data_IF_910288465622
#
_entry.id   IF_910288465622
#
_cell.length_a   1.000
_cell.length_b   1.000
_cell.length_c   1.000
_cell.angle_alpha   90.00
_cell.angle_beta   90.00
_cell.angle_gamma   90.00
#
_symmetry.space_group_name_H-M   'P 1'
#
loop_
_entity.id
_entity.type
_entity.pdbx_description
1 polymer ?
#
# COMPACT_ATOMS: atom_id res chain seq x y z
N UNK A 1 -11.63 48.09 0.85
CA UNK A 1 -11.65 46.59 1.92
C UNK A 1 -12.44 45.63 0.57
N UNK A 2 -13.53 45.84 0.79
CA UNK A 2 -14.29 44.82 -0.46
C UNK A 2 -13.93 44.46 -1.53
N UNK A 3 -13.11 45.35 -2.69
CA UNK A 3 -12.81 45.08 -3.90
C UNK A 3 -11.43 44.70 -3.72
N UNK A 4 -10.89 44.37 -2.58
CA UNK A 4 -9.22 43.25 -2.56
C UNK A 4 -9.94 42.48 -2.21
N UNK A 5 -11.21 41.74 -1.19
CA UNK A 5 -11.58 40.59 -0.89
C UNK A 5 -12.11 40.02 -2.29
N UNK A 6 -13.33 40.80 -3.27
CA UNK A 6 -13.47 39.97 -4.18
C UNK A 6 -12.99 39.76 -5.14
N UNK A 7 -11.47 40.56 -5.26
CA UNK A 7 -10.87 39.79 -6.48
C UNK A 7 -9.51 38.72 -5.80
N UNK A 8 -9.16 38.59 -4.65
CA UNK A 8 -8.72 37.68 -4.18
C UNK A 8 -10.01 36.23 -3.96
N UNK A 9 -11.29 36.20 -4.21
CA UNK A 9 -12.39 35.59 -3.98
C UNK A 9 -11.96 34.76 -5.94
N UNK A 10 -12.16 36.12 -6.59
CA UNK A 10 -12.44 35.74 -7.81
C UNK A 10 -11.05 34.82 -8.32
N UNK A 11 -9.91 35.40 -7.73
CA UNK A 11 -8.81 34.43 -8.16
C UNK A 11 -8.50 32.88 -7.51
N UNK A 12 -8.89 33.13 -6.54
CA UNK A 12 -8.88 31.71 -6.12
C UNK A 12 -9.67 30.42 -6.23
N UNK A 13 -11.34 31.00 -6.85
CA UNK A 13 -12.42 30.04 -7.75
C UNK A 13 -11.62 29.52 -8.86
N UNK A 14 -11.02 30.81 -9.61
CA UNK A 14 -10.31 30.60 -10.82
C UNK A 14 -9.34 29.68 -11.01
N UNK A 15 -8.41 29.89 -10.02
CA UNK A 15 -6.92 28.98 -9.45
C UNK A 15 -7.82 27.18 -9.40
N UNK A 16 -8.65 27.06 -8.74
CA UNK A 16 -9.72 25.99 -8.54
C UNK A 16 -10.40 24.80 -9.69
N UNK A 17 -10.91 26.11 -10.30
CA UNK A 17 -11.38 25.88 -11.80
C UNK A 17 -10.59 25.18 -12.71
N UNK A 18 -9.07 25.86 -12.60
CA UNK A 18 -7.58 25.30 -13.62
C UNK A 18 -7.21 24.35 -12.59
N UNK A 19 -7.27 24.00 -11.76
CA UNK A 19 -6.80 22.55 -10.76
C UNK A 19 -7.69 21.73 -11.54
N UNK A 20 -9.09 21.68 -11.51
CA UNK A 20 -10.16 20.85 -11.88
C UNK A 20 -9.84 20.35 -12.89
N UNK A 21 -10.01 21.46 -13.82
CA UNK A 21 -9.55 21.12 -15.04
C UNK A 21 -8.77 20.22 -15.64
N UNK A 22 -7.13 20.92 -15.22
CA UNK A 22 -5.92 20.05 -15.06
C UNK A 22 -5.80 18.00 -14.67
N UNK A 23 -6.79 18.31 -13.41
CA UNK A 23 -7.00 17.05 -13.16
C UNK A 23 -8.20 15.86 -13.79
N UNK A 24 -8.85 16.79 -14.95
CA UNK A 24 -9.96 15.78 -15.74
C UNK A 24 -8.83 15.64 -17.03
N UNK A 25 -8.24 16.52 -17.01
CA UNK A 25 -7.12 15.67 -17.92
C UNK A 25 -6.30 14.44 -18.05
N UNK A 26 -5.43 14.63 -16.71
CA UNK A 26 -5.02 13.77 -16.20
C UNK A 26 -5.59 12.24 -15.73
N UNK A 27 -6.80 12.22 -15.76
CA UNK A 27 -7.87 10.66 -15.71
C UNK A 27 -8.73 10.49 -16.95
N UNK A 28 -8.60 11.43 -18.15
CA UNK A 28 -8.41 11.06 -19.14
C UNK A 28 -7.48 10.51 -19.85
N UNK A 29 -5.95 10.82 -20.01
CA UNK A 29 -4.80 10.68 -19.84
C UNK A 29 -4.85 8.92 -19.17
N UNK A 30 -4.69 8.77 -18.03
CA UNK A 30 -4.71 7.32 -17.29
C UNK A 30 -5.74 6.43 -17.72
N UNK A 31 -7.27 7.22 -18.23
CA UNK A 31 -7.96 6.25 -18.74
C UNK A 31 -7.58 5.52 -20.29
N UNK A 32 -6.81 6.59 -20.83
CA UNK A 32 -5.99 5.96 -22.58
C UNK A 32 -4.44 5.28 -22.28
N UNK A 33 -4.09 6.12 -21.31
CA UNK A 33 -2.82 4.96 -20.98
C UNK A 33 -2.76 4.56 -19.31
N UNK A 34 -3.02 3.55 -19.17
CA UNK A 34 -2.90 3.12 -17.13
C UNK A 34 -1.66 3.57 -16.87
N UNK A 35 -1.17 3.63 -15.83
CA UNK A 35 -0.56 3.59 -14.89
C UNK A 35 1.07 4.89 -15.50
N UNK A 36 0.18 5.40 -16.37
CA UNK A 36 1.49 6.74 -16.48
C UNK A 36 1.23 7.74 -14.91
N UNK A 37 3.13 8.21 -15.27
CA UNK A 37 3.76 9.06 -13.70
C UNK A 37 2.78 10.13 -14.02
N UNK A 38 2.40 10.38 -12.45
CA UNK A 38 2.13 12.34 -12.43
C UNK A 38 2.89 13.30 -12.39
N UNK A 39 2.42 15.04 -12.48
CA UNK A 39 3.46 15.80 -12.21
C UNK A 39 4.28 15.53 -10.87
N UNK A 40 5.38 15.91 -10.76
CA UNK A 40 6.23 16.00 -9.60
C UNK A 40 5.84 15.91 -8.05
N UNK A 41 4.69 17.18 -8.30
CA UNK A 41 3.85 17.03 -6.60
C UNK A 41 2.87 16.64 -6.18
N UNK A 42 2.53 16.00 -7.44
CA UNK A 42 0.80 15.62 -7.58
C UNK A 42 1.21 13.81 -7.20
N UNK A 43 2.55 13.06 -7.61
CA UNK A 43 3.18 11.94 -7.24
C UNK A 43 3.84 12.18 -6.12
N UNK A 44 4.37 13.10 -5.50
CA UNK A 44 4.76 12.85 -4.00
C UNK A 44 3.46 12.69 -3.18
N UNK A 45 2.73 13.35 -3.51
CA UNK A 45 1.14 12.94 -2.51
C UNK A 45 1.12 11.57 -2.93
N UNK A 46 0.51 11.39 -3.87
CA UNK A 46 -0.04 10.24 -3.95
C UNK A 46 0.81 9.03 -3.37
N UNK A 47 2.46 9.14 -3.45
CA UNK A 47 3.17 7.84 -2.53
C UNK A 47 3.23 7.94 -1.63
N UNK A 48 3.00 9.56 -0.75
CA UNK A 48 2.58 9.76 0.57
C UNK A 48 1.27 8.83 1.54
N UNK A 49 0.49 9.25 0.60
CA UNK A 49 -1.21 9.21 0.83
C UNK A 49 -1.29 7.08 0.75
N UNK A 50 -0.64 7.01 -0.16
CA UNK A 50 -0.14 4.88 -0.77
C UNK A 50 0.24 4.37 0.21
N UNK A 51 1.70 4.84 0.51
CA UNK A 51 2.21 4.56 2.04
C UNK A 51 1.81 4.35 3.35
N UNK A 52 0.80 5.70 3.40
CA UNK A 52 0.10 5.76 4.95
C UNK A 52 -0.99 5.22 4.57
N UNK A 53 -1.95 4.60 3.75
CA UNK A 53 -3.14 3.70 3.24
C UNK A 53 -2.95 2.37 3.76
N UNK A 54 -1.60 1.67 3.32
CA UNK A 54 -0.97 0.43 3.40
C UNK A 54 -0.45 0.24 4.77
N UNK A 55 0.15 0.99 5.52
CA UNK A 55 0.26 0.99 6.89
C UNK A 55 -1.11 1.19 8.24
N UNK A 56 -1.70 1.99 7.33
CA UNK A 56 -2.83 2.11 7.64
C UNK A 56 -3.81 0.42 7.69
N UNK A 57 -3.67 -0.25 6.72
CA UNK A 57 -4.63 -1.55 6.21
C UNK A 57 -3.69 -2.33 7.33
N UNK A 58 -2.18 -2.45 7.52
CA UNK A 58 -1.43 -3.69 8.69
C UNK A 58 -1.81 -3.23 9.35
N UNK A 59 -2.08 -1.93 10.22
CA UNK A 59 -2.36 -1.72 12.04
C UNK A 59 -3.95 -2.50 11.96
N UNK A 60 -4.67 -2.46 10.73
CA UNK A 60 -6.31 -2.55 11.13
C UNK A 60 -6.52 -3.89 10.86
N UNK A 61 -5.70 -4.26 9.86
CA UNK A 61 -5.90 -6.01 9.75
C UNK A 61 -5.31 -6.77 10.65
N UNK A 62 -4.42 -6.63 11.85
CA UNK A 62 -2.84 -7.00 12.31
C UNK A 62 -3.48 -8.31 12.90
N UNK A 63 -4.42 -7.91 13.64
CA UNK A 63 -5.08 -9.35 14.10
C UNK A 63 -5.62 -10.15 13.45
N UNK A 64 -6.24 -9.69 12.41
CA UNK A 64 -6.89 -10.97 11.66
C UNK A 64 -5.62 -11.61 10.74
N UNK A 65 -4.78 -11.07 10.22
CA UNK A 65 -3.40 -11.12 9.72
C UNK A 65 -2.51 -12.45 10.90
N UNK A 66 -2.90 -12.14 12.41
CA UNK A 66 -2.12 -13.03 13.19
C UNK A 66 -3.07 -14.52 13.76
N UNK A 67 -4.45 -14.26 12.96
CA UNK A 67 -5.50 -15.11 13.49
C UNK A 67 -5.01 -15.93 12.16
N UNK A 68 -4.79 -15.41 11.00
CA UNK A 68 -4.80 -16.70 9.95
C UNK A 68 -3.05 -16.88 9.52
N UNK A 69 -2.03 -16.62 10.08
CA UNK A 69 -1.01 -17.19 10.47
C UNK A 69 -1.05 -17.83 11.06
N UNK A 70 -1.72 -17.93 12.29
CA UNK A 70 -1.77 -19.07 13.49
C UNK A 70 -2.35 -20.26 13.00
N UNK A 71 -3.68 -19.77 12.29
CA UNK A 71 -4.55 -21.29 11.53
C UNK A 71 -3.08 -21.88 10.38
N UNK A 72 -2.69 -21.52 9.50
CA UNK A 72 -1.77 -21.66 8.50
C UNK A 72 -0.40 -22.94 9.90
N UNK A 73 -0.23 -22.06 10.84
CA UNK A 73 1.16 -22.65 11.56
C UNK A 73 0.49 -23.74 12.01
N UNK A 74 -0.51 -24.01 12.10
CA UNK A 74 -1.29 -25.53 12.80
C UNK A 74 -1.50 -26.48 11.22
N UNK A 75 -1.71 -25.90 10.39
CA UNK A 75 -1.83 -26.86 9.18
C UNK A 75 -0.80 -27.18 8.94
N UNK A 76 -0.06 -26.17 8.81
CA UNK A 76 1.35 -26.41 8.49
C UNK A 76 2.49 -27.77 9.74
N UNK A 77 2.30 -27.70 10.50
CA UNK A 77 2.42 -28.43 11.67
C UNK A 77 1.86 -29.99 11.71
N UNK A 78 0.24 -30.20 11.52
CA UNK A 78 -0.50 -31.35 11.15
C UNK A 78 0.36 -31.77 10.01
N UNK A 79 0.01 -30.91 9.16
CA UNK A 79 0.53 -31.70 7.45
C UNK A 79 1.99 -31.94 7.90
N UNK A 80 2.59 -31.38 8.28
CA UNK A 80 3.98 -32.12 8.39
C UNK A 80 4.18 -33.44 8.97
N UNK A 81 3.39 -33.74 10.07
CA UNK A 81 3.70 -34.91 10.65
C UNK A 81 3.25 -36.21 9.87
N UNK A 82 2.44 -35.56 9.12
CA UNK A 82 2.18 -36.68 7.73
C UNK A 82 3.41 -36.90 6.83
N UNK A 83 3.68 -35.37 6.22
CA UNK A 83 4.46 -35.75 4.98
C UNK A 83 5.80 -35.74 5.37
N UNK A 84 6.65 -35.48 6.54
CA UNK A 84 8.04 -35.79 6.50
C UNK A 84 8.41 -37.24 6.49
N UNK A 85 9.49 -37.62 6.33
CA UNK A 85 9.92 -39.05 6.37
C UNK A 85 10.17 -38.90 7.72
N UNK A 86 9.87 -40.24 8.40
CA UNK A 86 9.91 -40.89 10.11
C UNK A 86 11.73 -40.60 9.99
N UNK A 87 12.20 -41.00 9.01
CA UNK A 87 13.92 -40.79 9.07
C UNK A 87 14.36 -39.78 9.55
N UNK A 88 14.15 -38.41 8.86
CA UNK A 88 14.22 -37.33 8.56
C UNK A 88 13.53 -35.95 9.73
N UNK A 89 12.67 -36.91 10.61
CA UNK A 89 11.66 -36.14 11.02
C UNK A 89 11.83 -34.90 11.82
N UNK A 90 13.06 -35.20 12.65
CA UNK A 90 13.26 -34.27 13.64
C UNK A 90 13.87 -33.04 12.82
N UNK A 91 15.07 -33.30 12.05
CA UNK A 91 15.57 -32.51 11.28
C UNK A 91 14.72 -31.56 10.30
N UNK A 92 13.98 -31.97 9.88
CA UNK A 92 13.11 -31.21 8.63
C UNK A 92 11.92 -30.29 9.59
N UNK A 93 11.35 -31.10 10.84
CA UNK A 93 10.27 -30.44 11.39
C UNK A 93 10.96 -29.25 12.42
N UNK A 94 12.40 -29.09 12.57
CA UNK A 94 12.98 -27.93 13.26
C UNK A 94 13.09 -26.86 12.19
N UNK A 95 13.47 -27.45 10.60
CA UNK A 95 13.30 -26.18 9.81
C UNK A 95 12.38 -25.95 9.24
N UNK A 96 11.24 -26.64 9.30
CA UNK A 96 9.52 -25.61 9.45
C UNK A 96 9.37 -25.09 10.32
N UNK A 97 9.65 -25.12 11.95
CA UNK A 97 9.54 -24.46 12.96
C UNK A 97 10.43 -23.43 12.45
N UNK A 98 11.26 -23.49 12.10
CA UNK A 98 12.03 -22.11 11.94
C UNK A 98 11.10 -21.00 11.04
N UNK A 99 11.16 -21.70 9.98
CA UNK A 99 10.70 -21.11 9.09
C UNK A 99 9.35 -20.42 9.37
N UNK A 100 8.81 -21.20 10.36
CA UNK A 100 7.23 -20.55 11.21
C UNK A 100 7.79 -18.94 11.92
N UNK A 101 8.68 -19.76 12.82
CA UNK A 101 9.42 -18.37 13.70
C UNK A 101 9.69 -17.48 12.92
N UNK A 102 10.51 -17.16 11.71
CA UNK A 102 11.05 -16.32 10.66
C UNK A 102 10.21 -15.13 10.25
N UNK A 103 8.85 -16.16 9.66
CA UNK A 103 7.48 -15.48 8.99
C UNK A 103 6.83 -14.93 10.14
N UNK A 104 6.81 -15.38 11.26
CA UNK A 104 6.46 -14.71 12.76
C UNK A 104 6.94 -13.17 12.63
N UNK A 105 8.27 -13.44 12.82
CA UNK A 105 9.31 -12.30 12.97
C UNK A 105 9.67 -11.04 12.24
N UNK A 106 9.35 -11.62 10.68
CA UNK A 106 8.84 -10.55 9.83
C UNK A 106 7.59 -9.88 9.85
N UNK A 107 6.76 -11.07 10.06
CA UNK A 107 4.91 -10.12 10.20
C UNK A 107 5.09 -8.91 11.23
N UNK A 108 5.49 -9.38 12.24
CA UNK A 108 5.61 -8.72 14.01
C UNK A 108 6.62 -7.32 13.69
N UNK A 109 7.70 -7.46 12.83
CA UNK A 109 8.72 -6.21 12.71
C UNK A 109 8.34 -5.30 11.25
N UNK A 110 7.24 -5.72 10.59
CA UNK A 110 6.74 -5.47 9.23
C UNK A 110 5.86 -4.09 10.45
N UNK A 111 4.72 -4.74 11.02
CA UNK A 111 4.17 -4.39 12.13
C UNK A 111 4.56 -3.32 13.31
N UNK A 112 5.67 -3.32 13.42
CA UNK A 112 6.30 -2.55 13.91
C UNK A 112 6.16 -1.24 13.54
N UNK A 113 7.09 -1.12 12.39
CA UNK A 113 7.28 -0.06 11.43
C UNK A 113 6.26 0.64 10.30
N UNK A 114 5.10 -0.32 10.86
CA UNK A 114 3.83 0.36 10.55
C UNK A 114 3.38 1.14 11.77
N UNK A 115 3.34 0.77 12.58
CA UNK A 115 2.69 1.28 14.17
C UNK A 115 3.25 2.36 14.49
N UNK A 116 4.15 2.74 14.51
CA UNK A 116 5.65 3.61 15.81
C UNK A 116 5.50 4.53 14.99
N UNK A 117 5.44 5.89 15.43
CA UNK A 117 5.32 7.06 14.11
C UNK A 117 7.03 7.45 14.47
N UNK A 118 7.71 7.03 15.11
CA UNK A 118 9.32 7.03 14.62
C UNK A 118 9.87 6.27 13.49
N UNK A 119 8.92 5.28 13.58
CA UNK A 119 10.11 4.30 12.52
C UNK A 119 9.08 4.71 11.08
N UNK A 120 7.92 5.32 11.11
CA UNK A 120 7.36 5.47 10.09
C UNK A 120 8.17 5.97 8.79
N UNK A 121 8.94 6.42 8.75
CA UNK A 121 9.80 7.24 7.60
C UNK A 121 11.04 5.77 7.44
N UNK A 122 10.85 5.03 8.16
CA UNK A 122 11.73 3.54 7.56
C UNK A 122 10.85 3.01 7.15
N UNK A 123 9.62 2.66 6.91
CA UNK A 123 8.91 1.57 6.44
C UNK A 123 8.92 1.12 5.50
N UNK A 124 9.11 1.96 4.33
CA UNK A 124 9.40 1.44 3.24
C UNK A 124 10.83 0.58 2.94
N UNK A 125 11.63 0.72 3.51
CA UNK A 125 13.25 0.19 3.53
C UNK A 125 12.82 -0.84 4.24
N UNK A 126 12.36 -1.06 5.35
CA UNK A 126 11.79 -2.06 6.36
C UNK A 126 11.16 -3.13 5.53
N UNK A 127 10.33 -2.75 5.01
CA UNK A 127 9.57 -3.47 3.78
C UNK A 127 9.84 -4.33 3.37
N UNK A 128 11.09 -3.44 2.40
CA UNK A 128 12.02 -3.85 1.35
C UNK A 128 13.33 -5.27 1.98
N UNK A 129 13.76 -5.06 3.11
CA UNK A 129 14.92 -5.68 3.85
C UNK A 129 13.90 -7.17 4.56
N UNK A 130 12.89 -6.91 4.89
CA UNK A 130 11.80 -8.28 5.32
C UNK A 130 11.78 -8.65 4.39
N UNK A 131 11.06 -8.28 3.16
CA UNK A 131 10.75 -8.98 1.91
C UNK A 131 12.13 -9.61 1.50
N UNK A 132 13.29 -9.38 1.39
CA UNK A 132 14.59 -10.03 0.67
C UNK A 132 14.78 -10.92 2.26
N UNK A 133 15.15 -10.74 3.15
CA UNK A 133 15.24 -11.33 4.26
C UNK A 133 14.42 -12.26 3.98
N UNK A 134 13.42 -12.66 4.14
CA UNK A 134 12.42 -13.50 3.98
C UNK A 134 12.31 -14.47 3.18
N UNK A 135 12.54 -13.76 1.51
CA UNK A 135 12.97 -14.48 0.55
C UNK A 135 13.89 -15.75 0.63
N UNK A 136 15.35 -15.11 1.16
CA UNK A 136 16.46 -16.09 1.31
C UNK A 136 16.96 -16.52 2.19
N UNK A 137 16.09 -15.97 3.50
CA UNK A 137 16.04 -17.46 4.94
C UNK A 137 15.08 -18.27 4.50
N UNK A 138 13.81 -18.63 4.02
CA UNK A 138 13.06 -19.02 3.44
C UNK A 138 13.26 -20.36 2.35
N UNK A 139 14.15 -19.50 1.70
CA UNK A 139 14.94 -20.43 0.25
C UNK A 139 16.12 -21.68 1.18
N UNK A 140 16.79 -21.10 1.80
CA UNK A 140 17.80 -21.50 3.09
C UNK A 140 16.85 -22.51 3.15
N UNK A 141 16.01 -22.31 4.41
CA UNK A 141 15.56 -23.36 5.15
C UNK A 141 14.85 -24.32 4.35
N UNK A 142 14.16 -24.41 3.52
CA UNK A 142 13.43 -24.99 2.72
C UNK A 142 14.27 -25.79 1.76
N UNK A 143 15.26 -25.53 1.21
CA UNK A 143 16.54 -26.35 0.31
C UNK A 143 17.29 -27.43 1.34
N UNK A 144 17.60 -26.99 2.44
CA UNK A 144 18.30 -28.14 3.15
C UNK A 144 17.17 -28.71 4.03
N UNK A 145 16.36 -29.24 3.81
CA UNK A 145 15.10 -29.88 3.83
C UNK A 145 15.31 -31.43 3.10
N UNK A 146 15.61 -32.72 4.16
CA UNK A 146 16.16 -33.78 3.67
C UNK A 146 14.80 -34.99 3.06
N UNK A 147 13.26 -34.73 3.40
CA UNK A 147 12.46 -35.02 2.59
C UNK A 147 11.91 -33.99 1.28
N UNK A 148 12.13 -34.84 0.03
CA UNK A 148 12.11 -34.58 -1.23
C UNK A 148 10.48 -33.54 -1.51
N UNK A 149 9.43 -34.65 -1.14
CA UNK A 149 8.32 -34.21 -1.15
C UNK A 149 7.67 -32.81 -0.77
N UNK A 150 8.17 -32.53 0.72
CA UNK A 150 7.96 -31.94 1.61
C UNK A 150 9.16 -30.40 1.14
N UNK A 151 10.14 -30.57 0.19
CA UNK A 151 10.70 -29.65 -0.43
C UNK A 151 10.03 -28.41 -1.80
N UNK A 152 9.32 -29.66 -2.12
CA UNK A 152 8.33 -28.73 -3.13
C UNK A 152 7.58 -28.27 -2.62
N UNK A 153 6.64 -28.57 -1.57
CA UNK A 153 5.29 -28.19 -1.39
C UNK A 153 5.97 -26.22 -1.13
N UNK A 154 7.18 -26.57 0.33
CA UNK A 154 7.82 -25.58 0.84
C UNK A 154 7.92 -24.13 -0.39
N UNK A 155 8.40 -24.53 -1.91
CA UNK A 155 8.73 -23.67 -2.84
C UNK A 155 7.33 -22.99 -3.27
N UNK A 156 6.03 -23.50 -3.04
CA UNK A 156 4.55 -22.63 -3.08
C UNK A 156 4.13 -21.77 -1.98
N UNK A 157 5.22 -21.83 -0.79
CA UNK A 157 5.34 -20.80 0.58
C UNK A 157 6.31 -19.86 0.15
N UNK A 158 7.75 -20.06 -0.23
CA UNK A 158 8.31 -19.29 -1.19
C UNK A 158 7.23 -18.14 -2.39
N UNK A 159 6.71 -19.44 -3.11
CA UNK A 159 5.96 -17.82 -4.10
C UNK A 159 5.06 -17.26 -3.76
N UNK A 160 4.22 -17.69 -2.36
CA UNK A 160 3.14 -16.97 -1.40
C UNK A 160 3.98 -15.21 -0.97
N UNK A 161 5.06 -16.02 -0.62
CA UNK A 161 5.74 -14.53 0.41
C UNK A 161 6.27 -13.16 -0.68
N UNK A 162 6.63 -13.79 -1.67
CA UNK A 162 6.68 -12.80 -2.87
C UNK A 162 5.85 -12.05 -3.42
N UNK A 163 4.30 -13.22 -3.62
CA UNK A 163 3.15 -12.02 -3.89
C UNK A 163 3.14 -11.40 -2.77
N UNK A 164 3.13 -11.82 -1.27
CA UNK A 164 2.54 -10.95 -0.09
C UNK A 164 3.32 -9.83 0.20
N UNK A 165 4.81 -9.72 -0.14
CA UNK A 165 5.26 -8.85 -0.66
C UNK A 165 5.30 -7.79 -1.00
N UNK A 166 5.17 -8.40 -2.61
CA UNK A 166 4.73 -6.70 -3.79
C UNK A 166 3.26 -6.26 -3.22
N UNK A 167 2.45 -7.13 -2.57
CA UNK A 167 0.94 -6.48 -2.64
C UNK A 167 0.64 -6.21 -0.99
N UNK A 168 1.25 -6.06 -0.31
CA UNK A 168 0.73 -5.75 1.56
C UNK A 168 1.67 -4.73 1.57
N UNK A 169 2.98 -4.25 1.21
CA UNK A 169 3.79 -3.65 1.66
C UNK A 169 3.62 -2.11 1.20
N UNK A 170 2.62 -1.84 -0.12
CA UNK A 170 2.64 -0.55 -0.75
C UNK A 170 4.21 0.13 -1.22
N UNK A 171 4.64 -0.73 -1.02
CA UNK A 171 6.18 0.02 -1.57
C UNK A 171 6.22 -0.10 -3.22
N UNK A 172 7.17 0.80 -4.10
CA UNK A 172 6.80 1.20 -5.29
C UNK A 172 7.61 -0.17 -6.56
N UNK A 173 6.48 -0.72 -7.02
CA UNK A 173 6.20 -1.94 -7.44
C UNK A 173 7.80 -1.93 -8.18
N UNK A 174 8.56 -1.03 -8.90
CA UNK A 174 9.71 -1.37 -9.53
C UNK A 174 11.27 -1.46 -8.40
N UNK A 175 11.17 -0.83 -7.00
CA UNK A 175 11.63 -0.96 -6.10
C UNK A 175 11.62 -2.36 -5.32
N UNK A 176 10.29 -2.71 -5.44
CA UNK A 176 10.34 -4.02 -5.12
C UNK A 176 10.67 -5.36 -5.99
N UNK A 177 10.37 -5.01 -7.13
CA UNK A 177 11.04 -5.92 -8.49
C UNK A 177 12.76 -5.59 -8.22
N UNK A 178 13.26 -4.16 -8.22
CA UNK A 178 14.47 -4.98 -7.88
C UNK A 178 14.96 -6.10 -6.41
N UNK A 179 14.16 -5.45 -5.39
CA UNK A 179 14.63 -6.65 -4.52
C UNK A 179 14.34 -7.97 -4.63
N UNK A 180 13.38 -8.11 -5.38
CA UNK A 180 13.13 -9.59 -5.30
C UNK A 180 14.09 -9.97 -6.50
N UNK A 181 14.31 -9.33 -7.39
CA UNK A 181 15.26 -10.13 -8.36
C UNK A 181 16.89 -10.04 -7.51
N UNK A 182 17.54 -9.23 -6.64
CA UNK A 182 18.30 -9.37 -5.92
C UNK A 182 18.08 -10.23 -4.56
N UNK A 183 17.09 -10.52 -4.32
CA UNK A 183 17.03 -11.57 -2.96
C UNK A 183 17.39 -12.81 -4.20
N UNK A 184 16.22 -13.11 -4.80
CA UNK A 184 16.46 -14.31 -6.03
C UNK A 184 18.28 -14.97 -6.17
N UNK A 185 18.89 -13.71 -6.53
CA UNK A 185 20.31 -14.02 -7.23
C UNK A 185 21.18 -14.48 -6.09
N UNK A 186 21.19 -13.85 -4.64
CA UNK A 186 21.75 -13.85 -3.55
C UNK A 186 21.22 -15.25 -3.03
N UNK A 187 20.07 -15.50 -3.12
CA UNK A 187 19.28 -17.03 -2.59
C UNK A 187 20.33 -18.14 -3.49
N UNK A 188 20.56 -18.16 -5.06
CA UNK A 188 20.36 -18.92 -5.69
C UNK A 188 22.26 -18.75 -5.69
N UNK A 189 23.38 -18.10 -5.47
CA UNK A 189 24.44 -18.32 -5.08
C UNK A 189 25.02 -18.65 -4.15
N UNK A 190 24.11 -18.69 -2.89
CA UNK A 190 23.53 -19.29 -1.50
C UNK A 190 23.40 -20.64 -1.51
N UNK A 191 22.52 -21.34 -2.12
CA UNK A 191 22.80 -22.40 -2.83
C UNK A 191 23.66 -23.33 -3.56
N UNK A 192 24.16 -22.53 -4.33
CA UNK A 192 25.41 -23.28 -5.53
C UNK A 192 26.47 -23.64 -4.18
N UNK A 193 26.88 -22.49 -3.31
CA UNK A 193 27.87 -22.53 -2.79
C UNK A 193 27.84 -23.35 -1.49
N UNK A 194 26.91 -23.41 -1.12
CA UNK A 194 26.87 -24.33 -0.34
C UNK A 194 26.40 -26.20 -0.62
N UNK A 195 26.31 -26.69 -2.14
CA UNK A 195 26.34 -27.53 -2.96
C UNK A 195 25.43 -28.39 -3.00
N UNK A 196 24.14 -27.97 -2.14
CA UNK A 196 22.60 -28.42 -2.23
C UNK A 196 22.33 -28.81 -3.35
N UNK A 197 21.83 -30.36 -3.57
CA UNK A 197 21.78 -30.80 -4.74
C UNK A 197 20.08 -30.34 -5.10
N UNK A 198 19.94 -29.78 -6.06
CA UNK A 198 18.97 -28.79 -6.73
C UNK A 198 18.69 -28.85 -7.80
N UNK A 199 17.64 -28.68 -8.59
CA UNK A 199 17.28 -28.41 -9.89
C UNK A 199 17.17 -26.91 -9.81
N UNK A 200 18.30 -26.11 -10.45
CA UNK A 200 18.59 -24.83 -10.45
C UNK A 200 17.55 -24.45 -11.61
N UNK A 201 16.74 -25.22 -12.41
CA UNK A 201 15.94 -24.53 -13.68
C UNK A 201 14.57 -24.76 -12.63
N UNK A 202 14.15 -25.33 -12.20
CA UNK A 202 13.13 -25.25 -11.20
C UNK A 202 13.61 -23.99 -10.01
N UNK A 203 14.56 -24.08 -9.18
CA UNK A 203 14.56 -22.71 -8.16
C UNK A 203 14.33 -21.66 -8.92
N UNK A 204 15.19 -21.73 -10.43
CA UNK A 204 15.20 -19.91 -10.85
C UNK A 204 14.22 -20.01 -11.17
N UNK A 205 13.02 -20.79 -11.75
CA UNK A 205 11.42 -20.29 -12.31
C UNK A 205 10.78 -19.75 -10.96
N UNK A 206 11.11 -20.38 -10.33
CA UNK A 206 10.46 -20.33 -8.85
C UNK A 206 10.49 -18.81 -8.64
N UNK A 207 11.86 -18.55 -8.08
CA UNK A 207 12.26 -17.24 -8.01
C UNK A 207 12.16 -16.42 -8.61
N UNK A 208 12.11 -16.20 -9.75
CA UNK A 208 12.32 -15.06 -10.75
C UNK A 208 10.42 -15.22 -11.54
N UNK A 209 10.03 -16.30 -11.72
CA UNK A 209 8.89 -16.72 -12.04
C UNK A 209 7.67 -15.38 -10.71
N UNK A 210 7.89 -15.89 -9.66
CA UNK A 210 6.90 -15.48 -8.58
C UNK A 210 7.61 -13.68 -8.14
N UNK A 211 8.69 -13.36 -8.72
CA UNK A 211 9.34 -11.69 -8.68
C UNK A 211 8.35 -11.33 -9.87
N UNK A 212 8.25 -11.70 -10.65
CA UNK A 212 7.39 -11.12 -12.25
C UNK A 212 6.42 -11.00 -11.74
N UNK A 213 5.48 -12.49 -11.43
CA UNK A 213 4.25 -12.17 -10.91
C UNK A 213 3.69 -11.31 -9.97
N UNK A 214 4.14 -10.85 -9.22
CA UNK A 214 4.58 -10.14 -7.61
C UNK A 214 4.13 -8.63 -7.98
N UNK A 215 5.49 -8.93 -9.42
CA UNK A 215 5.35 -7.24 -9.60
C UNK A 215 4.20 -6.55 -10.70
N UNK A 216 3.97 -7.82 -11.57
CA UNK A 216 2.91 -7.24 -12.52
C UNK A 216 1.63 -6.89 -11.62
N UNK A 217 1.73 -7.65 -10.61
CA UNK A 217 0.19 -7.57 -9.74
C UNK A 217 -0.03 -6.21 -9.08
N UNK A 218 0.93 -6.02 -8.86
CA UNK A 218 1.58 -4.79 -7.90
C UNK A 218 1.49 -3.73 -8.73
N UNK A 219 1.76 -3.94 -10.14
CA UNK A 219 1.37 -2.62 -11.01
C UNK A 219 0.55 -2.45 -11.35
N UNK A 220 -0.44 -3.33 -11.29
CA UNK A 220 -2.20 -3.84 -11.45
C UNK A 220 -2.66 -2.86 -10.70
N UNK A 221 -2.48 -3.18 -9.28
CA UNK A 221 -3.29 -2.52 -8.22
C UNK A 221 -2.50 -1.24 -7.93
N UNK A 222 -1.19 -1.07 -8.12
CA UNK A 222 -0.69 0.54 -8.24
C UNK A 222 -1.52 1.58 -8.91
N UNK A 223 -2.01 0.64 -10.83
CA UNK A 223 -2.30 1.65 -11.64
C UNK A 223 -4.44 1.92 -11.36
N UNK A 224 -4.27 0.89 -10.13
CA UNK A 224 -6.24 1.13 -10.17
C UNK A 224 -6.05 2.29 -8.83
N UNK A 225 -5.29 2.08 -7.98
CA UNK A 225 -5.00 2.80 -7.15
C UNK A 225 -4.86 4.96 -7.23
N UNK A 226 -3.83 4.73 -8.65
CA UNK A 226 -3.48 6.15 -9.46
C UNK A 226 -5.03 6.72 -9.59
N UNK A 227 -5.60 5.63 -10.49
CA UNK A 227 -6.96 6.10 -10.49
C UNK A 227 -8.21 6.62 -9.69
N UNK A 228 -8.20 5.95 -8.49
CA UNK A 228 -8.87 6.03 -7.73
C UNK A 228 -8.67 7.31 -7.01
N UNK A 229 -7.14 7.88 -7.04
CA UNK A 229 -6.31 8.83 -6.23
C UNK A 229 -7.13 9.99 -6.68
N UNK A 230 -6.82 10.29 -8.51
CA UNK A 230 -7.15 11.05 -9.11
C UNK A 230 -8.50 11.20 -9.13
N UNK A 231 -9.73 10.45 -9.06
CA UNK A 231 -11.36 10.44 -9.20
C UNK A 231 -11.53 11.07 -7.58
N UNK A 232 -10.95 11.05 -6.57
CA UNK A 232 -11.01 11.38 -4.72
C UNK A 232 -10.46 12.83 -5.15
N UNK A 233 -9.16 13.09 -5.75
CA UNK A 233 -8.63 14.47 -5.88
C UNK A 233 -10.04 15.78 -6.77
N UNK A 234 -10.55 14.85 -7.56
CA UNK A 234 -11.62 15.83 -8.27
C UNK A 234 -12.49 15.93 -7.84
N UNK A 235 -13.18 14.87 -7.19
CA UNK A 235 -14.21 15.11 -5.61
C UNK A 235 -13.88 16.48 -5.00
N UNK A 236 -12.66 15.96 -4.23
CA UNK A 236 -12.34 17.36 -3.09
C UNK A 236 -12.24 18.69 -4.07
N UNK A 237 -11.72 18.76 -4.85
CA UNK A 237 -12.12 19.97 -5.93
C UNK A 237 -13.40 20.35 -6.26
N UNK A 238 -14.34 19.67 -6.75
CA UNK A 238 -15.65 19.85 -6.40
C UNK A 238 -16.28 20.20 -4.99
N UNK A 239 -15.77 19.63 -4.21
CA UNK A 239 -16.41 19.85 -3.17
C UNK A 239 -16.09 21.64 -2.94
N UNK A 240 -14.51 22.13 -3.10
CA UNK A 240 -14.03 23.25 -2.29
C UNK A 240 -14.85 24.42 -3.51
N UNK A 241 -14.92 24.05 -4.81
CA UNK A 241 -16.37 24.86 -5.35
C UNK A 241 -16.92 25.36 -5.55
N UNK A 242 -17.88 24.14 -4.92
CA UNK A 242 -19.02 24.16 -3.97
C UNK A 242 -19.75 24.63 -2.87
N UNK A 243 -18.80 24.61 -1.97
CA UNK A 243 -18.56 25.47 -1.10
C UNK A 243 -18.37 26.89 -0.94
N UNK A 244 -17.51 27.36 -2.14
CA UNK A 244 -17.25 28.61 -2.17
C UNK A 244 -18.35 29.28 -3.12
N UNK A 245 -19.36 28.34 -3.85
CA UNK A 245 -20.81 29.08 -4.64
C UNK A 245 -21.77 29.23 -3.20
N UNK A 246 -21.60 28.12 -2.54
CA UNK A 246 -22.77 28.36 -1.33
C UNK A 246 -22.53 29.33 -0.28
N UNK A 247 -20.81 29.91 0.37
CA UNK A 247 -21.04 31.17 1.04
C UNK A 247 -21.43 32.34 0.12
N UNK A 248 -21.36 32.33 -1.18
CA UNK A 248 -21.26 33.36 -2.07
C UNK A 248 -22.65 33.45 -2.11
N UNK A 249 -24.01 32.63 -2.30
CA UNK A 249 -24.97 33.05 -2.23
C UNK A 249 -25.61 32.46 -1.08
N UNK A 250 -25.51 32.20 -0.17
CA UNK A 250 -25.52 32.69 1.43
C UNK A 250 -25.58 34.09 1.35
N UNK A 251 -23.97 34.97 1.39
CA UNK A 251 -24.06 36.33 1.64
C UNK A 251 -25.03 37.32 0.62
N UNK A 252 -25.50 36.62 -1.01
CA UNK A 252 -26.22 37.67 -1.76
C UNK A 252 -27.47 37.37 -1.33
N UNK A 253 -28.12 35.99 -0.76
CA UNK A 253 -29.22 35.68 0.27
C UNK A 253 -29.48 36.75 1.77
N UNK A 254 -28.58 36.97 2.57
CA UNK A 254 -28.50 37.99 3.67
C UNK A 254 -28.25 39.27 3.45
N UNK A 255 -27.71 39.86 2.36
CA UNK A 255 -27.72 41.31 2.42
C UNK A 255 -28.53 42.06 0.85
N UNK A 256 -29.26 43.20 0.73
CA UNK A 256 -29.60 43.93 0.02
C UNK A 256 -28.61 43.73 -1.39
N UNK A 257 -29.08 43.74 -2.53
CA UNK A 257 -28.08 43.80 -3.67
C UNK A 257 -27.67 44.93 -4.27
N UNK A 258 -28.68 46.45 -3.49
CA UNK A 258 -28.14 47.89 -3.86
C UNK A 258 -27.63 48.63 -3.29
N UNK A 259 -28.17 48.02 -1.13
CA UNK A 259 -27.71 48.88 -0.23
C UNK A 259 -26.18 48.28 0.47
N UNK A 260 -26.33 47.05 -0.32
CA UNK A 260 -24.72 46.17 0.99
C UNK A 260 -25.04 45.85 2.07
N UNK A 261 -26.45 46.44 2.67
CA UNK A 261 -27.30 45.75 3.95
C UNK A 261 -27.49 45.05 4.67
N UNK A 262 -27.44 44.12 5.63
CA UNK A 262 -28.08 43.19 5.93
C UNK A 262 -30.25 43.21 5.39
N UNK A 263 -30.44 42.34 4.46
CA UNK A 263 -32.16 41.94 4.47
C UNK A 263 -32.70 42.19 5.56
N UNK A 264 -33.94 42.64 5.18
CA UNK A 264 -35.13 42.79 6.49
C UNK A 264 -34.97 41.14 7.09
N UNK A 265 -35.16 40.15 6.22
CA UNK A 265 -35.37 39.02 6.89
C UNK A 265 -33.96 38.65 7.46
N UNK A 266 -32.71 39.06 6.96
CA UNK A 266 -31.59 38.82 7.87
C UNK A 266 -31.67 39.43 9.53
N UNK A 267 -32.16 40.74 9.44
CA UNK A 267 -32.57 41.70 10.14
C UNK A 267 -33.33 41.03 11.62
N UNK A 268 -34.34 40.85 10.68
CA UNK A 268 -35.75 39.98 11.56
C UNK A 268 -34.81 38.59 12.45
N UNK A 269 -34.27 37.82 11.69
CA UNK A 269 -33.46 36.73 12.57
C UNK A 269 -32.48 36.93 13.66
N UNK A 270 -31.87 38.31 13.28
CA UNK A 270 -30.57 38.40 14.07
C UNK A 270 -31.84 38.93 15.82
N UNK A 271 -32.68 40.09 15.33
CA UNK A 271 -33.37 40.12 15.93
C UNK A 271 -34.06 39.12 17.36
N UNK A 272 -34.57 38.00 16.86
CA UNK A 272 -35.07 37.36 17.23
C UNK A 272 -33.96 36.36 17.71
N UNK A 273 -32.68 36.10 17.30
CA UNK A 273 -31.74 35.26 18.15
C UNK A 273 -31.41 36.21 19.22
N UNK A 274 -31.61 37.74 19.33
CA UNK A 274 -30.54 38.57 20.66
C UNK A 274 -31.58 38.38 21.68
N UNK A 275 -32.93 38.71 21.09
CA UNK A 275 -34.25 37.85 22.27
C UNK A 275 -34.88 37.04 23.16
N UNK A 276 -33.88 35.77 22.76
CA UNK A 276 -34.18 34.80 22.66
C UNK A 276 -32.67 34.48 23.94
N UNK A 277 -31.71 35.47 24.21
CA UNK A 277 -30.84 35.29 25.67
C UNK A 277 -30.65 36.15 26.39
#
# INVERSE_FOLDING_TARGET
MEFKASMEYKYKLAKLQYDKEKNEELIKRQRKRAGQVFPKQLEVEFWQQHLEQARHNINQYFWSGVLIYFIITVLMITGDYWLIDRNFFIHDFIHSLLGLVNGAFCLLTLFFFAHYKILRPYYAYAAMALTFWAIVSMTWLTMTMLTEAFRYQAMMIISMIYIMGFVLTGVKPFHMLLTGLMAAVVAMIMLLSLHIPIDVMVMGRVLVGSTVMGFLISKMLCTRERMIFLVMHQARLSEKINRIHAEELLHLSQHDALTKVSNRRTFDEMLDSYFEQ
#
